data_IF_313710697111
#
_entry.id   IF_313710697111
#
_cell.length_a   1.000
_cell.length_b   1.000
_cell.length_c   1.000
_cell.angle_alpha   90.00
_cell.angle_beta   90.00
_cell.angle_gamma   90.00
#
_symmetry.space_group_name_H-M   'P 1'
#
loop_
_entity.id
_entity.type
_entity.pdbx_description
1 polymer ?
#
# COMPACT_ATOMS: atom_id res chain seq x y z
N UNK A 1 10.09 11.40 -26.88
CA UNK A 1 8.82 11.61 -26.78
C UNK A 1 8.30 10.28 -25.63
N UNK A 2 8.18 11.32 -24.44
CA UNK A 2 8.13 10.13 -23.25
C UNK A 2 6.68 8.99 -22.83
N UNK A 3 6.47 8.35 -24.06
CA UNK A 3 4.53 7.97 -24.26
C UNK A 3 4.69 6.65 -22.69
N UNK A 4 5.64 6.48 -22.75
CA UNK A 4 5.62 5.48 -21.14
C UNK A 4 4.83 6.59 -19.99
N UNK A 5 5.26 8.22 -19.69
CA UNK A 5 4.78 8.80 -18.70
C UNK A 5 3.20 9.23 -18.93
N UNK A 6 3.20 9.30 -20.30
CA UNK A 6 1.64 9.33 -20.50
C UNK A 6 1.07 8.51 -19.95
N UNK A 7 1.16 7.23 -20.88
CA UNK A 7 0.49 5.93 -20.57
C UNK A 7 0.55 5.89 -18.89
N UNK A 8 1.71 5.58 -18.38
CA UNK A 8 1.56 5.63 -16.66
C UNK A 8 0.59 6.43 -16.11
N UNK A 9 0.75 7.65 -16.54
CA UNK A 9 -0.54 8.65 -15.94
C UNK A 9 -2.00 8.70 -16.26
N UNK A 10 -1.98 7.87 -17.05
CA UNK A 10 -3.56 7.35 -18.27
C UNK A 10 -4.00 6.10 -17.22
N UNK A 11 -2.98 5.27 -16.74
CA UNK A 11 -3.42 4.45 -15.79
C UNK A 11 -3.63 4.73 -14.97
N UNK A 12 -3.31 5.44 -13.76
CA UNK A 12 -3.80 5.62 -12.90
C UNK A 12 -4.90 6.55 -12.73
N UNK A 13 -4.80 7.60 -13.63
CA UNK A 13 -5.81 8.54 -13.50
C UNK A 13 -7.43 8.16 -13.97
N UNK A 14 -7.46 7.18 -14.61
CA UNK A 14 -8.21 6.66 -15.57
C UNK A 14 -9.84 6.33 -14.39
N UNK A 15 -10.76 7.15 -14.14
CA UNK A 15 -11.48 6.64 -13.17
C UNK A 15 -11.10 6.70 -11.78
N UNK A 16 -10.42 7.17 -11.47
CA UNK A 16 -9.84 7.79 -10.47
C UNK A 16 -10.70 8.94 -9.76
N UNK A 17 -11.21 8.40 -8.59
CA UNK A 17 -11.55 9.00 -7.64
C UNK A 17 -10.76 10.54 -6.89
N UNK A 18 -11.08 10.79 -5.67
CA UNK A 18 -10.46 11.88 -5.40
C UNK A 18 -8.70 11.50 -5.11
N UNK A 19 -8.63 10.20 -4.86
CA UNK A 19 -7.16 9.72 -4.71
C UNK A 19 -7.07 8.63 -6.26
N UNK A 20 -5.49 8.73 -6.62
CA UNK A 20 -5.38 8.27 -7.91
C UNK A 20 -4.39 7.48 -7.45
N UNK A 21 -3.35 7.19 -6.64
CA UNK A 21 -2.13 6.55 -6.39
C UNK A 21 -1.95 6.61 -5.09
N UNK A 22 -0.94 5.51 -4.48
CA UNK A 22 -0.50 5.25 -3.26
C UNK A 22 0.97 4.76 -3.63
N UNK A 23 1.91 5.97 -2.91
CA UNK A 23 3.15 5.05 -2.83
C UNK A 23 3.84 5.10 -1.63
N UNK A 24 4.16 3.60 -1.43
CA UNK A 24 4.92 3.36 -0.39
C UNK A 24 6.23 2.73 -0.34
N UNK A 25 7.04 3.55 0.34
CA UNK A 25 7.96 3.79 0.18
C UNK A 25 8.75 3.62 1.63
N UNK A 26 10.21 3.42 2.16
CA UNK A 26 10.94 2.90 3.37
C UNK A 26 11.34 4.46 3.77
N UNK A 27 10.69 4.85 4.96
CA UNK A 27 11.41 5.50 5.75
C UNK A 27 12.53 5.23 6.61
N UNK A 28 13.66 5.65 6.39
CA UNK A 28 14.87 5.47 7.61
C UNK A 28 16.31 5.29 6.82
N UNK A 29 17.26 6.27 7.42
CA UNK A 29 18.87 6.15 7.17
C UNK A 29 19.12 4.93 6.41
N UNK A 30 19.96 4.98 5.40
CA UNK A 30 20.80 3.62 5.00
C UNK A 30 21.99 4.23 5.47
N UNK A 31 22.28 3.60 6.53
CA UNK A 31 24.10 4.06 7.35
C UNK A 31 23.88 4.00 8.76
N UNK A 32 23.00 4.19 9.75
CA UNK A 32 22.96 4.43 11.42
C UNK A 32 23.17 2.92 11.40
N UNK A 33 24.67 3.06 12.39
CA UNK A 33 23.94 1.27 13.08
C UNK A 33 23.81 1.41 14.29
N UNK A 34 22.69 1.04 14.65
CA UNK A 34 22.25 0.85 15.73
C UNK A 34 20.26 1.59 16.13
N UNK A 35 20.04 2.29 15.46
CA UNK A 35 18.64 2.88 16.20
C UNK A 35 17.81 3.29 14.99
N UNK A 36 17.63 2.70 14.05
CA UNK A 36 16.04 2.80 13.35
C UNK A 36 15.95 2.01 12.58
N UNK A 37 14.40 1.76 13.15
CA UNK A 37 13.40 0.94 12.90
C UNK A 37 12.97 1.22 11.83
N UNK A 38 13.14 0.49 10.08
CA UNK A 38 13.02 0.92 8.87
C UNK A 38 11.23 1.14 9.26
N UNK A 39 10.48 2.01 9.25
CA UNK A 39 9.19 2.19 8.92
C UNK A 39 8.53 2.08 7.47
N UNK A 40 7.58 1.29 7.13
CA UNK A 40 7.09 1.87 6.00
C UNK A 40 6.52 3.20 6.21
N UNK A 41 6.12 4.26 5.08
CA UNK A 41 5.41 5.36 5.28
C UNK A 41 4.70 5.06 3.84
N UNK A 42 3.67 5.82 3.69
CA UNK A 42 2.64 5.66 2.72
C UNK A 42 2.26 7.49 2.43
N UNK A 43 2.02 7.46 1.03
CA UNK A 43 1.40 8.85 0.93
C UNK A 43 0.88 8.61 -0.45
N UNK A 44 -0.66 9.62 -0.02
CA UNK A 44 -1.61 9.61 -1.15
C UNK A 44 -1.66 10.72 -2.05
N UNK A 45 -1.36 10.22 -3.47
CA UNK A 45 -0.99 11.33 -4.82
C UNK A 45 -2.81 11.28 -5.34
N UNK A 46 -3.32 12.65 -5.27
CA UNK A 46 -4.37 12.53 -6.61
C UNK A 46 -3.80 12.69 -7.78
N UNK A 47 -4.27 12.86 -8.99
CA UNK A 47 -4.23 12.92 -9.76
C UNK A 47 -3.00 13.93 -10.17
N UNK A 48 -3.10 15.30 -9.82
CA UNK A 48 -2.09 16.29 -10.06
C UNK A 48 -0.81 15.71 -9.10
N UNK A 49 -0.62 14.90 -8.90
CA UNK A 49 0.50 14.62 -7.76
C UNK A 49 1.00 13.35 -7.99
N UNK A 50 0.12 12.38 -8.77
CA UNK A 50 0.63 11.10 -10.21
C UNK A 50 1.35 11.93 -11.19
N UNK A 51 0.74 13.30 -11.83
CA UNK A 51 1.73 13.66 -13.20
C UNK A 51 2.81 14.36 -12.31
N UNK A 52 2.89 15.25 -10.85
CA UNK A 52 3.94 15.22 -10.17
C UNK A 52 5.09 14.32 -10.02
N UNK A 53 4.79 13.20 -9.39
CA UNK A 53 5.71 12.21 -9.25
C UNK A 53 6.09 11.70 -10.73
N UNK A 54 5.70 11.40 -11.60
CA UNK A 54 6.03 10.92 -13.09
C UNK A 54 6.70 11.64 -13.96
N UNK A 55 6.96 13.33 -13.77
CA UNK A 55 7.10 14.20 -14.92
C UNK A 55 8.34 14.87 -14.33
N UNK A 56 8.83 15.23 -12.38
CA UNK A 56 9.48 15.81 -12.01
C UNK A 56 10.99 15.12 -11.88
N UNK A 57 11.03 13.55 -11.84
CA UNK A 57 12.11 12.39 -11.96
C UNK A 57 12.90 13.05 -10.88
N UNK A 58 12.24 13.77 -9.72
CA UNK A 58 12.82 13.69 -8.58
C UNK A 58 13.00 12.22 -7.95
N UNK A 59 14.09 11.79 -7.56
CA UNK A 59 14.76 10.39 -7.37
C UNK A 59 14.17 10.42 -6.11
N UNK A 60 12.94 9.69 -5.98
CA UNK A 60 12.08 9.08 -4.40
C UNK A 60 12.52 8.09 -4.47
N UNK A 61 13.15 7.82 -3.13
CA UNK A 61 13.58 6.81 -2.28
C UNK A 61 12.62 5.30 -2.49
N UNK A 62 13.59 4.10 -2.35
CA UNK A 62 13.49 3.18 -3.29
C UNK A 62 11.67 2.77 -2.44
N UNK A 63 11.05 2.52 -3.29
CA UNK A 63 9.20 2.42 -3.19
C UNK A 63 8.99 1.95 -4.40
N UNK A 64 7.64 1.50 -4.04
CA UNK A 64 6.14 0.96 -4.76
C UNK A 64 5.11 2.24 -5.07
N UNK A 65 5.08 2.61 -6.49
CA UNK A 65 3.52 3.42 -6.72
C UNK A 65 2.60 2.31 -7.02
N UNK A 66 1.65 2.06 -6.53
CA UNK A 66 0.55 1.18 -6.88
C UNK A 66 -0.79 2.60 -7.08
N UNK A 67 -1.66 1.59 -7.92
CA UNK A 67 -3.12 2.66 -8.39
C UNK A 67 -3.99 2.69 -6.93
N UNK A 68 -4.51 3.33 -6.93
CA UNK A 68 -5.63 3.65 -5.94
C UNK A 68 -6.87 2.88 -6.15
N UNK A 69 -7.07 1.97 -5.41
CA UNK A 69 -8.45 0.96 -5.72
C UNK A 69 -9.64 1.94 -4.83
N UNK A 70 -10.19 2.26 -5.43
CA UNK A 70 -11.35 3.21 -4.98
C UNK A 70 -12.13 1.99 -4.10
N UNK A 71 -12.74 2.21 -2.93
CA UNK A 71 -14.10 1.47 -1.63
C UNK A 71 -14.84 1.32 -2.70
N UNK A 72 -15.61 0.11 -2.40
CA UNK A 72 -17.19 0.36 -2.37
C UNK A 72 -18.05 1.27 -1.85
N UNK A 73 -17.80 1.42 -0.57
CA UNK A 73 -18.84 2.44 0.47
C UNK A 73 -18.01 3.97 0.22
N UNK A 74 -18.34 4.57 0.65
CA UNK A 74 -17.93 6.18 1.01
C UNK A 74 -16.20 6.35 1.73
N UNK A 75 -16.30 5.83 2.53
CA UNK A 75 -15.05 5.59 3.16
C UNK A 75 -14.15 5.17 2.43
N UNK A 76 -12.28 5.39 2.38
CA UNK A 76 -11.72 4.43 2.44
C UNK A 76 -11.30 3.53 3.74
N UNK A 77 -11.44 2.12 3.19
CA UNK A 77 -11.29 0.83 3.88
C UNK A 77 -10.35 0.16 3.81
N UNK A 78 -9.07 -0.62 4.82
CA UNK A 78 -8.21 -1.57 4.24
C UNK A 78 -8.12 -2.30 4.81
N UNK A 79 -7.98 -3.66 4.52
CA UNK A 79 -7.47 -5.17 5.34
C UNK A 79 -5.77 -4.80 5.24
N UNK A 80 -5.37 -5.26 6.28
CA UNK A 80 -4.24 -5.62 6.55
C UNK A 80 -3.87 -7.33 7.14
N UNK A 81 -3.23 -7.87 6.49
CA UNK A 81 -2.76 -9.18 7.11
C UNK A 81 -0.83 -8.80 7.45
N UNK A 82 -1.30 -9.37 8.93
CA UNK A 82 0.66 -9.76 9.52
C UNK A 82 0.61 -10.91 9.09
N UNK A 83 1.81 -11.94 8.72
CA UNK A 83 1.72 -13.16 8.37
C UNK A 83 3.06 -13.88 8.79
N UNK A 84 2.80 -15.06 9.21
CA UNK A 84 4.08 -15.69 9.25
C UNK A 84 4.23 -17.08 8.71
N UNK A 85 4.81 -18.16 8.50
CA UNK A 85 4.50 -19.47 7.95
C UNK A 85 3.45 -19.93 8.83
N UNK A 86 3.48 -19.90 10.13
CA UNK A 86 2.17 -20.67 11.03
C UNK A 86 0.95 -19.69 11.73
N UNK A 87 0.77 -18.71 10.88
CA UNK A 87 -0.23 -17.60 11.71
C UNK A 87 -0.55 -16.43 10.27
N UNK A 88 -1.75 -16.62 10.44
CA UNK A 88 -1.79 -14.66 9.58
C UNK A 88 -3.45 -14.30 10.23
N UNK A 89 -2.76 -13.29 11.31
CA UNK A 89 -3.57 -12.31 11.33
C UNK A 89 -4.18 -11.25 10.64
N UNK A 90 -5.63 -10.91 10.19
CA UNK A 90 -5.87 -9.88 9.56
C UNK A 90 -7.24 -9.04 9.95
N UNK A 91 -6.68 -7.77 9.80
CA UNK A 91 -7.65 -6.72 10.59
C UNK A 91 -7.59 -6.06 9.19
N UNK A 92 -9.16 -5.35 9.63
CA UNK A 92 -9.85 -4.13 8.57
C UNK A 92 -10.05 -3.10 9.78
N UNK A 93 -9.74 -1.93 8.84
CA UNK A 93 -9.81 -0.91 9.72
C UNK A 93 -10.37 0.22 8.18
N UNK A 94 -11.48 1.55 8.83
CA UNK A 94 -12.09 2.23 7.55
C UNK A 94 -11.74 3.63 8.42
N UNK A 95 -11.54 4.62 7.46
CA UNK A 95 -11.01 5.91 7.52
C UNK A 95 -12.85 6.67 8.08
N UNK A 96 -12.14 7.32 9.39
CA UNK A 96 -13.39 8.14 9.57
C UNK A 96 -14.17 9.18 8.86
N UNK A 97 -13.46 9.75 8.17
CA UNK A 97 -13.56 10.77 6.67
C UNK A 97 -14.51 9.83 5.70
N UNK A 98 -15.43 10.10 5.38
CA UNK A 98 -15.89 10.02 3.48
C UNK A 98 -14.89 10.50 2.66
N UNK A 99 -14.61 9.87 1.86
CA UNK A 99 -13.48 9.82 0.63
C UNK A 99 -13.49 11.17 -0.02
N UNK A 100 -14.88 11.29 -0.72
CA UNK A 100 -15.20 12.72 -1.20
C UNK A 100 -15.68 13.98 -0.52
N UNK A 101 -15.38 13.97 1.14
CA UNK A 101 -15.29 15.39 1.46
C UNK A 101 -14.53 16.22 1.43
N UNK A 102 -14.50 17.10 0.68
CA UNK A 102 -13.27 18.44 0.64
C UNK A 102 -12.79 18.88 1.60
N UNK A 103 -13.63 19.23 3.23
CA UNK A 103 -12.84 19.79 3.96
C UNK A 103 -11.76 19.24 4.66
N UNK A 104 -11.18 17.81 4.19
CA UNK A 104 -10.15 17.29 4.88
C UNK A 104 -9.07 17.54 3.51
N UNK A 105 -7.90 16.64 3.60
CA UNK A 105 -6.67 16.36 2.72
C UNK A 105 -7.05 14.88 2.10
N UNK A 106 -6.68 14.76 0.87
CA UNK A 106 -6.75 13.18 0.50
C UNK A 106 -6.51 12.22 1.49
N UNK A 107 -4.81 12.82 1.97
CA UNK A 107 -3.98 11.91 3.01
C UNK A 107 -5.02 11.94 4.18
N UNK A 108 -5.67 12.39 4.73
CA UNK A 108 -6.60 12.62 6.01
C UNK A 108 -8.27 11.66 5.60
N UNK A 109 -7.97 11.58 4.10
CA UNK A 109 -9.42 10.44 3.95
C UNK A 109 -9.40 9.22 3.42
N UNK A 110 -7.65 9.02 3.40
CA UNK A 110 -7.48 7.86 2.86
C UNK A 110 -6.73 6.93 3.76
N UNK A 111 -6.02 7.92 4.93
CA UNK A 111 -5.14 7.12 5.63
C UNK A 111 -6.36 5.82 7.04
N UNK A 112 -5.78 4.69 6.85
CA UNK A 112 -5.81 3.67 7.54
C UNK A 112 -5.15 3.33 8.61
N UNK A 113 -4.41 1.96 8.65
CA UNK A 113 -3.27 1.72 9.32
C UNK A 113 -2.49 2.24 9.54
N UNK A 114 -2.32 3.33 8.91
CA UNK A 114 -0.44 4.15 8.74
C UNK A 114 -0.71 5.12 9.71
N UNK A 115 -1.94 5.98 10.29
CA UNK A 115 -2.18 7.06 10.72
C UNK A 115 -2.69 6.67 12.41
N UNK A 116 -2.89 8.17 12.79
CA UNK A 116 -2.98 7.66 13.99
C UNK A 116 -4.26 6.99 14.62
N UNK A 117 -4.66 6.47 15.61
CA UNK A 117 -5.87 5.45 15.77
C UNK A 117 -7.03 6.17 16.08
N UNK A 118 -6.79 7.66 15.97
CA UNK A 118 -8.14 8.51 15.93
C UNK A 118 -8.92 8.57 14.61
N UNK A 119 -7.88 8.34 13.75
CA UNK A 119 -7.85 8.77 11.69
C UNK A 119 -9.02 7.62 11.78
N UNK A 120 -9.24 6.40 11.69
CA UNK A 120 -10.06 5.16 11.40
C UNK A 120 -10.62 4.42 12.69
N UNK A 121 -11.36 3.83 12.50
CA UNK A 121 -11.90 2.73 13.15
C UNK A 121 -11.58 0.93 12.39
N UNK A 122 -11.63 0.42 13.93
CA UNK A 122 -11.72 -1.09 13.18
C UNK A 122 -13.33 -1.61 13.03
N UNK A 123 -13.11 -2.53 11.46
CA UNK A 123 -14.37 -2.48 10.79
C UNK A 123 -14.02 -4.27 10.74
N UNK A 124 -15.56 -4.51 10.80
CA UNK A 124 -15.40 -6.29 10.87
C UNK A 124 -15.25 -6.84 9.78
N UNK A 125 -14.28 -7.47 9.26
CA UNK A 125 -13.73 -8.12 8.29
C UNK A 125 -14.29 -9.62 8.48
N UNK A 126 -14.77 -9.74 7.59
CA UNK A 126 -15.62 -11.17 7.02
C UNK A 126 -14.89 -12.26 6.71
N UNK A 127 -15.38 -13.51 7.44
CA UNK A 127 -14.21 -14.69 6.95
C UNK A 127 -14.09 -14.93 6.04
N UNK A 128 -14.56 -14.99 5.17
CA UNK A 128 -14.16 -15.09 3.65
C UNK A 128 -12.60 -14.30 3.17
N UNK A 129 -12.88 -12.99 3.41
CA UNK A 129 -11.70 -12.17 3.26
C UNK A 129 -10.67 -12.74 4.08
N UNK A 130 -10.85 -13.28 5.71
CA UNK A 130 -9.85 -13.46 6.01
C UNK A 130 -9.11 -15.12 5.15
N UNK A 131 -10.01 -15.74 5.51
CA UNK A 131 -9.56 -17.01 4.88
C UNK A 131 -8.60 -16.77 3.59
N UNK A 132 -8.97 -15.69 2.21
CA UNK A 132 -8.77 -15.60 1.20
C UNK A 132 -7.46 -14.91 1.25
N UNK A 133 -7.20 -14.34 2.29
CA UNK A 133 -5.70 -13.48 2.75
C UNK A 133 -4.98 -14.49 2.79
N UNK A 134 -5.48 -15.73 3.99
CA UNK A 134 -4.71 -16.69 4.45
C UNK A 134 -3.85 -17.17 3.06
N UNK A 135 -4.75 -17.67 2.10
CA UNK A 135 -4.26 -18.53 1.17
C UNK A 135 -3.46 -17.88 -0.15
N UNK A 136 -3.38 -16.25 0.19
CA UNK A 136 -2.50 -15.63 -0.92
C UNK A 136 -1.41 -15.97 0.56
N UNK A 137 -1.10 -15.55 1.15
CA UNK A 137 0.03 -15.83 1.98
C UNK A 137 0.78 -16.78 1.97
N UNK A 138 -0.53 -17.57 2.20
CA UNK A 138 0.47 -19.17 2.47
C UNK A 138 1.09 -19.85 0.97
N UNK A 139 0.05 -19.36 -0.40
CA UNK A 139 0.78 -19.35 -1.44
C UNK A 139 2.51 -18.95 -2.01
N UNK A 140 2.64 -17.48 -1.26
CA UNK A 140 3.43 -16.96 -1.56
C UNK A 140 4.61 -17.05 -0.16
N UNK A 141 4.55 -17.75 0.72
CA UNK A 141 5.42 -18.71 1.35
C UNK A 141 5.63 -19.57 0.99
N UNK A 142 4.75 -20.69 0.22
CA UNK A 142 5.28 -21.76 -0.25
C UNK A 142 6.05 -21.46 -1.47
N UNK A 143 5.49 -20.90 -2.49
CA UNK A 143 6.56 -20.19 -3.06
C UNK A 143 8.29 -19.81 -3.14
N UNK A 144 7.47 -19.04 -1.89
CA UNK A 144 9.42 -18.51 -1.48
C UNK A 144 9.98 -18.98 -0.77
N UNK A 145 9.85 -20.25 -0.37
CA UNK A 145 10.23 -21.69 0.46
C UNK A 145 10.84 -22.59 -0.54
N UNK A 146 9.86 -22.66 -1.92
CA UNK A 146 10.68 -23.30 -2.78
C UNK A 146 11.82 -22.78 -3.77
N UNK A 147 11.65 -21.53 -3.80
CA UNK A 147 12.67 -20.56 -4.57
C UNK A 147 14.11 -20.69 -3.28
N UNK A 148 14.22 -20.72 -2.12
CA UNK A 148 14.96 -20.34 -1.21
C UNK A 148 15.56 -21.91 -1.33
N UNK A 149 14.50 -22.68 -1.28
CA UNK A 149 15.36 -24.64 -1.00
C UNK A 149 16.31 -24.86 -2.64
N UNK A 150 15.75 -24.23 -3.57
CA UNK A 150 16.53 -23.83 -5.23
C UNK A 150 17.66 -23.25 -4.60
N UNK A 151 17.91 -21.91 -4.68
CA UNK A 151 19.33 -21.45 -3.91
C UNK A 151 19.97 -21.83 -3.04
N UNK A 152 19.75 -22.39 -2.41
CA UNK A 152 20.34 -23.16 -1.38
C UNK A 152 21.30 -24.64 -2.25
N UNK A 153 20.59 -25.41 -2.68
CA UNK A 153 20.80 -26.59 -3.73
C UNK A 153 21.77 -26.15 -4.99
N UNK A 154 21.67 -25.21 -5.29
CA UNK A 154 22.89 -24.57 -6.17
C UNK A 154 24.46 -23.73 -5.62
N UNK A 155 24.38 -23.86 -4.92
CA UNK A 155 25.15 -23.23 -3.56
C UNK A 155 26.28 -24.36 -3.41
N UNK A 156 25.99 -25.79 -2.85
CA UNK A 156 26.64 -26.69 -2.77
C UNK A 156 26.46 -27.79 -4.14
#
# INVERSE_FOLDING_TARGET
>A
KDCHKEEINKIFTKGSGPCAATFIFRKGDFGAPGTGEATCSVEFLDVRGVYKFTSKGERRPDGILQQFVPPKLENNSTVKCVWTPHVCIVDQRANIHHLHDKRYSVHDRCITHEGKSHQSTEVFCGSFVKERCADICWTMAAHLQMYARRQLLRIV
#
